data_IF_468225332701
#
_entry.id   IF_468225332701
#
_cell.length_a   1.000
_cell.length_b   1.000
_cell.length_c   1.000
_cell.angle_alpha   90.00
_cell.angle_beta   90.00
_cell.angle_gamma   90.00
#
_symmetry.space_group_name_H-M   'P 1'
#
loop_
_entity.id
_entity.type
_entity.pdbx_description
1 polymer ?
#
# COMPACT_ATOMS: atom_id res chain seq x y z
N UNK A 1 -20.90 -5.15 -24.10
CA UNK A 1 -22.80 -4.98 -23.65
C UNK A 1 -22.63 -3.58 -23.47
N UNK A 2 -23.12 -2.77 -24.07
CA UNK A 2 -23.45 -1.11 -23.73
C UNK A 2 -24.48 -1.25 -22.53
N UNK A 3 -23.27 0.15 -21.34
CA UNK A 3 -24.36 0.36 -20.05
C UNK A 3 -25.15 1.53 -20.43
N UNK A 4 -26.24 1.93 -20.04
CA UNK A 4 -26.60 3.07 -19.98
C UNK A 4 -26.43 3.49 -18.04
N UNK A 5 -26.07 4.56 -18.22
CA UNK A 5 -25.66 5.02 -16.24
C UNK A 5 -26.93 6.07 -16.18
N UNK A 6 -27.39 6.06 -14.57
CA UNK A 6 -28.54 6.72 -14.60
C UNK A 6 -27.60 8.33 -14.45
N UNK A 7 -28.51 9.34 -14.08
CA UNK A 7 -27.69 10.99 -14.34
C UNK A 7 -27.38 11.23 -13.08
N UNK A 8 -27.53 10.14 -11.88
CA UNK A 8 -26.55 10.66 -10.35
C UNK A 8 -25.37 9.61 -10.77
N UNK A 9 -25.17 9.04 -11.51
CA UNK A 9 -23.50 8.62 -11.64
C UNK A 9 -22.60 9.34 -12.38
N UNK A 10 -22.22 10.16 -11.55
CA UNK A 10 -20.96 11.36 -12.22
C UNK A 10 -19.82 10.26 -12.81
N UNK A 11 -19.69 10.30 -13.91
CA UNK A 11 -18.79 9.55 -14.81
C UNK A 11 -17.15 11.05 -14.72
N UNK A 12 -15.99 10.34 -14.16
CA UNK A 12 -15.10 11.49 -14.36
C UNK A 12 -13.88 11.17 -14.94
N UNK A 13 -13.47 12.06 -15.76
CA UNK A 13 -11.95 11.46 -16.72
C UNK A 13 -11.16 11.33 -15.29
N UNK A 14 -10.13 9.91 -15.77
CA UNK A 14 -9.15 9.71 -14.77
C UNK A 14 -8.37 10.39 -15.04
N UNK A 15 -7.71 10.64 -13.50
CA UNK A 15 -6.59 11.40 -13.20
C UNK A 15 -5.24 10.84 -13.79
N UNK A 16 -4.23 11.88 -14.72
CA UNK A 16 -2.84 11.05 -15.06
C UNK A 16 -2.12 10.10 -13.99
N UNK A 17 -1.98 10.55 -12.66
CA UNK A 17 -1.44 9.69 -11.85
C UNK A 17 -2.21 8.88 -11.85
N UNK A 18 -3.21 8.34 -11.58
CA UNK A 18 -4.14 7.25 -11.77
C UNK A 18 -4.22 6.54 -12.95
N UNK A 19 -3.11 6.70 -13.78
CA UNK A 19 -3.16 5.79 -14.80
C UNK A 19 -2.48 4.46 -15.17
N UNK A 20 -1.33 4.79 -13.72
CA UNK A 20 -0.16 4.03 -13.99
C UNK A 20 -0.66 3.92 -11.68
N UNK A 21 0.12 2.31 -11.48
CA UNK A 21 0.41 2.06 -10.41
C UNK A 21 0.96 2.87 -9.73
N UNK A 22 1.09 3.43 -8.51
CA UNK A 22 1.96 3.96 -6.94
C UNK A 22 2.11 3.55 -6.08
N UNK A 23 3.45 3.59 -5.71
CA UNK A 23 3.74 2.97 -4.40
C UNK A 23 3.18 3.48 -3.07
N UNK A 24 2.88 4.50 -2.87
CA UNK A 24 2.22 5.57 -2.35
C UNK A 24 0.75 6.56 -2.51
N UNK A 25 -0.83 6.00 -1.87
CA UNK A 25 -1.22 6.26 -2.86
C UNK A 25 -1.85 7.49 -2.02
N UNK A 26 -1.16 8.64 -1.09
CA UNK A 26 -1.16 10.02 -1.14
C UNK A 26 -0.63 10.80 -2.50
N UNK A 27 0.35 10.50 -3.00
CA UNK A 27 0.54 10.94 -4.60
C UNK A 27 -0.60 10.83 -5.76
N UNK A 28 -1.78 10.13 -5.14
CA UNK A 28 -3.18 9.81 -6.40
C UNK A 28 -3.00 11.53 -6.62
N UNK A 29 -3.62 12.13 -7.97
CA UNK A 29 -3.86 13.32 -7.71
C UNK A 29 -5.82 13.56 -7.73
N UNK A 30 -6.31 12.34 -8.12
CA UNK A 30 -7.72 12.12 -7.02
C UNK A 30 -8.04 10.56 -6.41
N UNK A 31 -7.85 11.79 -4.75
CA UNK A 31 -8.22 10.44 -4.08
C UNK A 31 -9.18 10.03 -3.88
N UNK A 32 -10.10 9.42 -4.89
CA UNK A 32 -11.47 8.55 -4.60
C UNK A 32 -11.25 7.45 -4.86
N UNK A 33 -12.66 6.66 -3.96
CA UNK A 33 -12.50 5.14 -3.99
C UNK A 33 -12.11 4.12 -5.57
N UNK A 34 -13.05 4.53 -6.33
CA UNK A 34 -12.32 4.40 -7.67
C UNK A 34 -10.61 4.27 -8.10
N UNK A 35 -9.87 5.56 -7.74
CA UNK A 35 -8.75 5.28 -7.92
C UNK A 35 -7.86 4.79 -6.86
N UNK A 36 -8.34 4.53 -5.63
CA UNK A 36 -8.08 3.39 -4.95
C UNK A 36 -7.62 2.19 -5.27
N UNK A 37 -8.95 1.57 -5.50
CA UNK A 37 -9.33 0.70 -6.33
C UNK A 37 -8.34 0.24 -6.95
N UNK A 38 -8.53 0.68 -8.24
CA UNK A 38 -7.52 0.49 -9.01
C UNK A 38 -6.09 0.92 -8.89
N UNK A 39 -5.58 1.36 -8.36
CA UNK A 39 -4.23 1.17 -7.70
C UNK A 39 -3.93 -0.22 -7.74
N UNK A 40 -4.52 -0.16 -6.51
CA UNK A 40 -4.56 -1.85 -5.60
C UNK A 40 -4.80 -3.00 -6.57
N UNK A 41 -5.52 -2.74 -7.82
CA UNK A 41 -5.81 -3.78 -8.72
C UNK A 41 -4.51 -4.15 -9.54
N UNK A 42 -3.72 -2.45 -10.18
CA UNK A 42 -3.26 -2.91 -11.11
C UNK A 42 -1.74 -3.23 -10.27
N UNK A 43 -1.19 -2.63 -8.82
CA UNK A 43 -0.17 -3.72 -8.08
C UNK A 43 -0.45 -4.50 -8.26
N UNK A 44 -1.66 -5.41 -7.64
CA UNK A 44 -1.84 -6.78 -7.12
C UNK A 44 -1.63 -7.78 -8.60
N UNK A 45 -2.08 -7.40 -9.79
CA UNK A 45 -1.82 -8.12 -10.66
C UNK A 45 -0.01 -7.95 -11.43
N UNK A 46 0.81 -7.10 -10.52
CA UNK A 46 2.09 -7.40 -10.64
C UNK A 46 2.71 -7.69 -9.51
N UNK A 47 1.76 -8.43 -8.97
CA UNK A 47 1.91 -9.07 -7.32
C UNK A 47 3.44 -8.05 -6.70
N UNK A 48 2.54 -6.86 -6.33
CA UNK A 48 3.09 -5.89 -5.39
C UNK A 48 1.68 -5.61 -4.44
N UNK A 49 1.93 -6.87 -3.63
CA UNK A 49 0.71 -6.71 -2.35
C UNK A 49 0.22 -5.90 -1.29
N UNK A 50 1.82 -5.24 -1.51
CA UNK A 50 2.29 -3.70 -0.73
C UNK A 50 1.53 -2.27 -0.85
N UNK A 51 0.78 -1.72 -0.62
CA UNK A 51 1.11 -0.50 -0.68
C UNK A 51 0.29 1.00 0.08
N UNK A 52 1.60 1.86 0.35
CA UNK A 52 1.84 3.26 1.19
C UNK A 52 0.30 3.86 1.01
N UNK A 53 -0.47 4.06 2.13
CA UNK A 53 -1.19 5.38 2.15
C UNK A 53 -0.70 6.00 3.25
N UNK A 54 0.30 6.95 3.24
CA UNK A 54 1.42 7.94 4.27
C UNK A 54 1.87 7.01 4.98
N UNK A 55 1.41 7.20 6.33
CA UNK A 55 2.10 6.19 7.70
C UNK A 55 1.39 4.74 7.16
N UNK A 56 0.12 4.41 7.00
CA UNK A 56 -0.61 2.90 6.61
C UNK A 56 -0.08 2.08 5.56
N UNK A 57 0.12 0.79 5.88
CA UNK A 57 0.46 0.06 4.88
C UNK A 57 -0.63 -0.87 4.76
N UNK A 58 -0.91 -0.88 3.26
CA UNK A 58 -2.66 -1.67 2.82
C UNK A 58 -1.77 -2.84 2.46
N UNK A 59 -2.19 -3.86 3.03
CA UNK A 59 -1.71 -5.55 2.37
C UNK A 59 -3.25 -5.73 1.38
N UNK A 60 -2.39 -6.87 0.28
CA UNK A 60 -3.81 -7.36 -0.23
C UNK A 60 -2.87 -9.06 -0.54
N UNK A 61 -4.32 -9.89 0.17
CA UNK A 61 -3.51 -11.57 0.12
C UNK A 61 -3.09 -11.82 -1.16
N UNK A 62 -1.96 -12.32 -1.17
CA UNK A 62 -1.36 -12.95 -2.47
C UNK A 62 -2.25 -13.71 -3.18
N UNK A 63 -2.80 -14.63 -2.04
CA UNK A 63 -2.86 -16.28 -1.99
C UNK A 63 -1.82 -17.35 -2.83
N UNK A 64 -0.59 -16.80 -2.89
CA UNK A 64 0.56 -16.97 -3.30
C UNK A 64 1.66 -17.34 -2.77
N UNK A 65 2.84 -17.51 -2.23
CA UNK A 65 4.05 -17.61 -2.22
C UNK A 65 4.83 -16.29 -2.58
N UNK A 66 5.16 -15.49 -2.30
CA UNK A 66 5.83 -14.33 -2.74
C UNK A 66 7.37 -14.46 -2.10
N UNK A 67 8.45 -14.54 -2.92
CA UNK A 67 10.04 -14.24 -2.58
C UNK A 67 10.09 -13.55 -1.77
N UNK A 68 9.81 -12.59 -1.10
CA UNK A 68 9.28 -11.45 -0.49
C UNK A 68 9.70 -11.23 0.98
N UNK A 69 9.93 -12.52 1.31
CA UNK A 69 10.09 -12.64 2.82
C UNK A 69 11.80 -13.24 3.19
N UNK A 70 12.74 -12.63 2.73
CA UNK A 70 14.12 -13.08 3.12
C UNK A 70 14.71 -12.04 3.83
N UNK A 71 16.06 -13.13 4.13
CA UNK A 71 16.91 -12.52 5.33
C UNK A 71 17.74 -11.25 4.60
N UNK A 72 18.03 -11.25 2.99
CA UNK A 72 18.39 -10.19 2.61
C UNK A 72 17.51 -9.07 2.40
N UNK A 73 16.08 -9.24 2.12
CA UNK A 73 14.98 -8.13 2.53
C UNK A 73 15.01 -7.59 3.44
N UNK A 74 15.20 -8.30 4.79
CA UNK A 74 15.48 -7.95 6.32
C UNK A 74 16.64 -6.90 6.17
N UNK A 75 17.98 -6.93 5.72
CA UNK A 75 18.93 -6.41 5.91
C UNK A 75 18.64 -4.99 4.90
N UNK A 76 17.97 -5.42 3.91
CA UNK A 76 17.64 -3.91 2.75
C UNK A 76 16.80 -3.25 3.68
N UNK A 77 15.86 -3.41 4.71
CA UNK A 77 14.84 -2.71 5.29
C UNK A 77 15.03 -1.81 5.96
N UNK A 78 16.60 -2.66 7.34
CA UNK A 78 16.75 -2.08 8.00
C UNK A 78 17.47 -0.64 7.99
N UNK A 79 17.04 0.45 8.97
CA UNK A 79 17.50 1.47 9.43
C UNK A 79 17.18 2.50 7.62
N UNK A 80 16.36 2.55 7.23
CA UNK A 80 15.54 2.92 6.34
C UNK A 80 14.36 3.66 6.79
N UNK A 81 13.85 4.87 6.41
CA UNK A 81 12.92 5.73 6.54
C UNK A 81 11.92 4.99 5.16
N UNK A 82 10.50 4.86 6.08
CA UNK A 82 9.61 4.69 5.08
C UNK A 82 9.25 5.75 3.58
N UNK A 83 9.02 4.99 2.39
CA UNK A 83 9.25 5.60 1.50
C UNK A 83 10.14 5.80 0.86
N UNK A 84 11.27 5.60 1.33
CA UNK A 84 12.74 5.28 0.60
C UNK A 84 13.34 4.17 -0.12
N UNK A 85 11.95 3.08 0.17
CA UNK A 85 12.04 1.82 -0.34
C UNK A 85 10.87 1.26 -0.61
N UNK A 86 10.39 0.37 -1.47
CA UNK A 86 9.09 -0.17 -1.95
C UNK A 86 8.15 -0.23 -0.55
N UNK A 87 6.83 -0.23 -0.90
CA UNK A 87 6.09 -0.91 -0.01
C UNK A 87 6.58 -2.33 0.51
N UNK A 88 6.70 -2.27 2.15
CA UNK A 88 7.22 -3.22 3.02
C UNK A 88 6.45 -3.68 4.26
N UNK A 89 6.06 -4.54 4.53
CA UNK A 89 6.05 -4.81 5.90
C UNK A 89 6.95 -4.48 6.75
N UNK A 90 8.20 -4.89 6.85
CA UNK A 90 9.54 -4.45 7.36
C UNK A 90 9.75 -3.16 7.46
N UNK A 91 9.38 -2.33 6.35
CA UNK A 91 9.39 -1.09 6.59
C UNK A 91 8.67 -0.53 8.03
N UNK A 92 7.47 -0.64 8.48
CA UNK A 92 6.88 -0.65 9.38
C UNK A 92 7.56 -1.26 10.25
N UNK A 93 7.82 -2.48 10.63
CA UNK A 93 8.31 -3.17 11.32
C UNK A 93 10.01 -2.57 11.87
N UNK A 94 10.92 -2.35 11.23
CA UNK A 94 11.83 -1.24 11.04
C UNK A 94 11.43 -0.19 11.80
N UNK A 95 10.68 0.58 11.53
CA UNK A 95 10.32 2.37 11.73
C UNK A 95 10.12 2.24 13.37
N UNK A 96 8.78 1.43 13.63
CA UNK A 96 8.26 1.31 14.86
C UNK A 96 9.93 0.78 15.85
N UNK A 97 10.44 -0.02 15.67
CA UNK A 97 11.53 -0.66 16.34
C UNK A 97 12.55 0.71 16.47
N UNK A 98 13.02 1.60 15.41
CA UNK A 98 13.44 2.39 15.65
C UNK A 98 13.54 3.85 16.03
N UNK A 99 12.06 3.95 16.18
CA UNK A 99 11.12 4.91 17.25
C UNK A 99 11.36 4.56 18.49
N UNK A 100 11.16 3.25 18.96
CA UNK A 100 10.96 2.91 20.20
C UNK A 100 12.48 3.03 20.42
N UNK A 101 13.44 2.78 20.27
CA UNK A 101 15.06 3.02 20.38
C UNK A 101 15.92 4.82 20.44
N UNK A 102 14.67 5.52 19.35
CA UNK A 102 15.14 6.49 19.39
C UNK A 102 14.76 7.67 20.62
N UNK A 103 13.29 7.02 20.84
CA UNK A 103 12.80 7.83 21.76
C UNK A 103 12.71 7.49 23.23
N UNK A 104 13.03 6.02 23.28
CA UNK A 104 12.48 5.51 24.57
C UNK A 104 10.90 4.98 24.80
N UNK A 105 9.90 5.34 23.60
CA UNK A 105 8.82 5.08 23.71
C UNK A 105 7.76 4.31 23.29
N UNK A 106 7.30 3.30 23.91
CA UNK A 106 6.19 2.50 23.58
C UNK A 106 5.67 2.46 22.29
N UNK A 107 5.58 1.16 21.33
CA UNK A 107 5.36 1.54 20.21
C UNK A 107 4.02 0.49 19.85
N UNK A 108 3.41 0.54 19.21
CA UNK A 108 2.12 -0.51 18.87
C UNK A 108 2.03 -0.33 16.98
N UNK A 109 1.72 -1.22 16.59
CA UNK A 109 1.20 -1.93 14.83
C UNK A 109 -0.18 -2.45 15.60
N UNK A 110 -0.95 -1.75 14.77
CA UNK A 110 -2.36 -1.85 14.65
C UNK A 110 -2.51 -2.80 13.43
N UNK A 111 -2.68 -4.34 13.46
CA UNK A 111 -3.14 -5.07 12.13
C UNK A 111 -4.86 -4.87 12.26
N UNK A 112 -5.52 -4.94 11.31
CA UNK A 112 -7.22 -4.86 10.72
C UNK A 112 -7.69 -5.47 9.74
N UNK A 113 -7.98 -6.53 9.69
CA UNK A 113 -8.25 -7.37 8.76
C UNK A 113 -9.93 -7.97 9.09
N UNK A 114 -10.83 -8.16 7.74
CA UNK A 114 -11.67 -8.69 7.61
C UNK A 114 -11.71 -10.41 7.57
N UNK A 115 -12.90 -11.01 7.54
CA UNK A 115 -12.42 -12.59 8.06
C UNK A 115 -12.71 -13.20 6.86
N UNK A 116 -11.16 -13.79 5.94
CA UNK A 116 -10.06 -14.38 5.53
C UNK A 116 -9.28 -13.33 4.68
N UNK A 117 -9.04 -12.52 5.29
CA UNK A 117 -8.22 -11.38 4.75
C UNK A 117 -6.72 -11.69 5.47
#
# INVERSE_FOLDING_TARGET
>A
QEQWLTPERRIKAMHATSVQGVEDMISLGDLHEAGILRNLLIRYNENLIYTYTGSILVAVNPYQILPIYTAEQIKLYKDRKIGELPPHIFAIGDNSYTHMKRYGQDQCIVIRSEQGA
#
